data_IF_957073659554
#
_entry.id   IF_957073659554
#
_cell.length_a   1.000
_cell.length_b   1.000
_cell.length_c   1.000
_cell.angle_alpha   90.00
_cell.angle_beta   90.00
_cell.angle_gamma   90.00
#
_symmetry.space_group_name_H-M   'P 1'
#
loop_
_entity.id
_entity.type
_entity.pdbx_description
1 polymer ?
#
# COMPACT_ATOMS: atom_id res chain seq x y z
N UNK A 1 -8.61 37.32 -63.24
CA UNK A 1 -9.29 38.45 -62.50
C UNK A 1 -7.99 39.31 -62.11
N UNK A 2 -7.63 40.05 -62.45
CA UNK A 2 -7.09 41.66 -62.13
C UNK A 2 -7.21 41.66 -60.09
N UNK A 3 -5.97 41.80 -59.15
CA UNK A 3 -4.66 42.92 -59.50
C UNK A 3 -3.90 42.95 -58.05
N UNK A 4 -2.61 43.18 -58.80
CA UNK A 4 -1.99 43.85 -58.18
C UNK A 4 -2.02 45.20 -56.96
N UNK A 5 -1.51 45.48 -55.91
CA UNK A 5 -0.93 46.59 -55.53
C UNK A 5 0.19 46.46 -54.25
N UNK A 6 1.32 46.16 -54.15
CA UNK A 6 2.31 47.55 -53.91
C UNK A 6 2.78 47.76 -52.53
N UNK A 7 4.01 47.22 -52.23
CA UNK A 7 5.19 48.47 -51.64
C UNK A 7 4.93 49.62 -50.85
N UNK A 8 5.53 49.56 -49.70
CA UNK A 8 6.48 51.20 -49.62
C UNK A 8 6.72 51.58 -47.88
N UNK A 9 8.21 51.28 -48.09
CA UNK A 9 8.96 51.87 -46.91
C UNK A 9 8.97 53.16 -46.23
N UNK A 10 9.39 53.19 -45.08
CA UNK A 10 10.77 53.80 -44.37
C UNK A 10 10.72 54.24 -43.44
N UNK A 11 12.21 54.27 -42.65
CA UNK A 11 12.83 54.61 -41.48
C UNK A 11 12.72 55.70 -41.01
N UNK A 12 12.87 56.23 -39.86
CA UNK A 12 14.17 57.27 -39.49
C UNK A 12 14.07 57.10 -37.79
N UNK A 13 15.25 56.96 -37.30
CA UNK A 13 15.93 57.16 -36.17
C UNK A 13 16.03 58.85 -35.82
N UNK A 14 15.88 59.00 -34.65
CA UNK A 14 16.52 60.29 -34.17
C UNK A 14 16.91 60.14 -32.15
N UNK A 15 18.16 60.33 -31.87
CA UNK A 15 18.77 59.95 -31.10
C UNK A 15 18.72 61.72 -30.19
N UNK A 16 18.42 61.37 -28.63
CA UNK A 16 18.25 62.51 -27.88
C UNK A 16 18.93 62.45 -26.54
N UNK A 17 19.85 62.74 -25.87
CA UNK A 17 20.10 63.24 -24.46
C UNK A 17 20.76 64.50 -24.70
N UNK A 18 20.75 65.25 -23.67
CA UNK A 18 21.22 65.33 -22.24
C UNK A 18 21.22 65.88 -20.86
N UNK A 19 21.46 65.34 -20.19
CA UNK A 19 22.00 65.63 -18.55
C UNK A 19 21.50 66.69 -17.46
N UNK A 20 21.01 66.93 -16.52
CA UNK A 20 21.52 66.83 -15.13
C UNK A 20 20.41 67.59 -14.00
N UNK A 21 21.04 67.04 -13.07
CA UNK A 21 20.63 67.20 -11.79
C UNK A 21 19.17 67.78 -11.09
N UNK A 22 18.97 66.86 -9.99
CA UNK A 22 18.20 66.81 -9.34
C UNK A 22 18.13 66.11 -7.53
N UNK A 23 19.01 65.94 -6.23
CA UNK A 23 18.72 65.02 -5.65
C UNK A 23 17.48 65.76 -4.33
N UNK A 24 16.22 64.81 -4.25
CA UNK A 24 15.47 65.05 -3.37
C UNK A 24 14.86 63.60 -3.11
N UNK A 25 15.35 63.14 -1.53
CA UNK A 25 14.84 61.30 -0.97
C UNK A 25 13.76 61.51 -1.25
N UNK A 26 12.82 60.05 -1.40
CA UNK A 26 11.25 59.89 -1.05
C UNK A 26 11.31 58.19 -0.81
N UNK A 27 11.24 58.14 0.88
CA UNK A 27 11.34 57.35 1.15
C UNK A 27 9.67 56.58 0.62
N UNK A 28 9.53 55.03 0.33
CA UNK A 28 8.24 54.77 0.58
C UNK A 28 7.66 53.13 -0.83
N UNK A 29 7.18 52.28 -0.19
CA UNK A 29 6.77 50.92 -1.00
C UNK A 29 7.53 50.20 -1.26
N UNK A 30 7.99 49.93 -0.88
CA UNK A 30 9.01 48.41 -1.61
C UNK A 30 7.07 47.41 -1.93
N UNK A 31 6.56 47.58 -3.15
CA UNK A 31 5.85 46.97 -3.58
C UNK A 31 6.24 45.16 -3.71
N UNK A 32 5.67 44.29 -3.18
CA UNK A 32 5.96 43.12 -2.83
C UNK A 32 5.11 42.22 -4.33
N UNK A 33 5.77 42.81 -5.31
CA UNK A 33 5.49 41.66 -6.44
C UNK A 33 5.24 40.06 -6.41
N UNK A 34 3.82 40.09 -5.99
CA UNK A 34 3.35 38.80 -5.55
C UNK A 34 3.50 37.86 -6.92
N UNK A 35 4.23 37.34 -7.04
CA UNK A 35 4.50 36.33 -8.68
C UNK A 35 3.23 35.59 -8.75
N UNK A 36 2.09 35.89 -8.85
CA UNK A 36 1.02 35.39 -9.39
C UNK A 36 1.47 33.87 -10.06
N UNK A 37 2.32 33.16 -9.26
CA UNK A 37 2.37 30.79 -10.22
C UNK A 37 1.54 30.27 -9.92
N UNK A 38 1.07 29.98 -11.43
CA UNK A 38 -0.20 29.55 -11.63
C UNK A 38 -0.20 28.20 -10.14
N UNK A 39 -1.41 28.40 -9.45
CA UNK A 39 -1.54 27.04 -8.41
C UNK A 39 -1.23 25.78 -9.32
N UNK A 40 -0.92 24.52 -8.85
CA UNK A 40 -1.29 23.24 -8.97
C UNK A 40 -2.70 23.39 -9.53
N UNK A 41 -2.96 23.17 -10.31
CA UNK A 41 -4.45 22.91 -11.19
C UNK A 41 -4.79 21.51 -10.33
N UNK A 42 -5.81 21.47 -9.64
CA UNK A 42 -6.34 20.65 -8.92
C UNK A 42 -6.64 19.64 -9.77
N UNK A 43 -6.12 18.45 -9.85
CA UNK A 43 -6.62 17.12 -11.50
C UNK A 43 -8.08 17.07 -11.07
N UNK A 44 -8.87 17.25 -11.53
CA UNK A 44 -10.21 16.79 -11.89
C UNK A 44 -9.91 15.30 -11.69
N UNK A 45 -10.58 14.64 -11.03
CA UNK A 45 -10.66 13.29 -10.35
C UNK A 45 -11.63 12.24 -11.72
N UNK A 46 -10.35 12.10 -12.43
CA UNK A 46 -10.59 10.97 -13.75
C UNK A 46 -11.41 10.13 -13.58
N UNK A 47 -11.70 9.40 -14.70
CA UNK A 47 -12.27 8.15 -15.07
C UNK A 47 -11.36 6.92 -14.05
N UNK A 48 -12.26 6.16 -13.08
CA UNK A 48 -11.59 5.38 -12.28
C UNK A 48 -10.16 4.41 -13.24
N UNK A 49 -9.02 4.98 -12.48
CA UNK A 49 -7.93 4.85 -13.31
C UNK A 49 -7.26 2.93 -13.16
N UNK A 50 -6.60 2.45 -14.17
CA UNK A 50 -6.07 0.94 -14.19
C UNK A 50 -5.03 0.82 -12.99
N UNK A 51 -5.49 -0.48 -12.62
CA UNK A 51 -4.38 -1.09 -11.98
C UNK A 51 -3.28 -0.32 -12.08
N UNK A 52 -2.65 0.27 -10.77
CA UNK A 52 -1.32 0.37 -10.88
C UNK A 52 0.09 -0.38 -10.17
N UNK A 53 0.65 -1.16 -11.07
CA UNK A 53 1.91 -1.94 -11.11
C UNK A 53 2.88 -1.59 -10.35
N UNK A 54 4.19 -1.79 -10.04
CA UNK A 54 5.17 -1.02 -9.44
C UNK A 54 6.08 -0.62 -10.50
N UNK A 55 6.27 0.38 -10.27
CA UNK A 55 7.06 1.26 -11.55
C UNK A 55 8.42 0.89 -11.88
N UNK A 56 9.21 0.18 -11.13
CA UNK A 56 9.82 -1.41 -11.10
C UNK A 56 10.01 -2.67 -11.20
N UNK A 57 8.97 -3.09 -11.69
CA UNK A 57 8.80 -4.51 -11.91
C UNK A 57 8.96 -4.79 -13.34
N UNK A 58 9.54 -6.23 -13.53
CA UNK A 58 10.53 -6.56 -14.62
C UNK A 58 9.37 -7.30 -15.19
N UNK A 59 9.41 -6.96 -16.65
CA UNK A 59 8.99 -7.90 -17.20
C UNK A 59 9.31 -9.35 -17.75
N UNK A 60 8.45 -10.32 -17.52
CA UNK A 60 8.62 -11.34 -17.47
C UNK A 60 7.57 -12.74 -18.08
N UNK A 61 7.79 -13.43 -19.12
CA UNK A 61 7.22 -14.44 -20.01
C UNK A 61 6.68 -15.64 -19.63
N UNK A 62 5.13 -16.05 -19.44
CA UNK A 62 5.16 -17.14 -18.70
C UNK A 62 5.61 -18.62 -19.62
N UNK A 63 5.84 -19.20 -19.19
CA UNK A 63 5.99 -20.35 -19.77
C UNK A 63 5.20 -21.52 -20.09
N UNK A 64 5.05 -21.98 -21.17
CA UNK A 64 3.59 -23.44 -20.85
C UNK A 64 4.69 -24.99 -20.41
N UNK A 65 5.49 -24.88 -20.39
CA UNK A 65 6.44 -25.88 -19.70
C UNK A 65 6.98 -25.88 -18.69
N UNK A 66 7.63 -26.59 -18.00
CA UNK A 66 8.87 -26.15 -17.00
C UNK A 66 9.94 -26.10 -17.78
N UNK A 67 10.70 -26.84 -18.75
CA UNK A 67 11.69 -26.46 -19.03
C UNK A 67 12.35 -25.07 -19.49
N UNK A 68 11.06 -24.00 -20.00
CA UNK A 68 11.42 -23.05 -20.75
C UNK A 68 11.11 -22.31 -19.62
N UNK A 69 10.58 -22.49 -18.04
CA UNK A 69 9.91 -21.76 -17.16
C UNK A 69 11.12 -20.63 -16.75
N UNK A 70 11.03 -19.27 -17.10
CA UNK A 70 11.84 -17.97 -16.97
C UNK A 70 11.87 -17.93 -15.09
N UNK A 71 13.04 -17.55 -14.39
CA UNK A 71 13.09 -17.71 -13.18
C UNK A 71 12.87 -16.27 -12.66
N UNK A 72 11.97 -16.28 -11.41
CA UNK A 72 11.80 -15.16 -10.48
C UNK A 72 12.67 -15.22 -9.47
N UNK A 73 13.20 -14.31 -9.25
CA UNK A 73 13.83 -13.94 -8.35
C UNK A 73 13.37 -13.06 -6.90
N UNK A 74 13.14 -13.83 -5.87
CA UNK A 74 12.37 -13.31 -4.56
C UNK A 74 12.87 -11.81 -4.18
N UNK A 75 11.69 -11.35 -3.47
CA UNK A 75 12.19 -9.16 -3.54
C UNK A 75 12.11 -8.79 -4.85
N UNK A 76 11.81 -9.36 -5.99
CA UNK A 76 11.68 -8.22 -6.99
C UNK A 76 10.56 -8.74 -7.86
N UNK A 77 9.40 -7.47 -7.82
CA UNK A 77 8.22 -7.56 -8.40
C UNK A 77 8.43 -7.96 -9.96
N UNK A 78 7.44 -8.59 -10.71
CA UNK A 78 7.01 -8.83 -12.16
C UNK A 78 6.01 -8.63 -12.37
N UNK A 79 6.22 -7.98 -14.18
CA UNK A 79 4.88 -8.24 -15.01
C UNK A 79 4.53 -9.22 -15.82
N UNK A 80 3.56 -9.89 -16.12
CA UNK A 80 3.35 -10.78 -17.28
C UNK A 80 2.09 -10.74 -18.04
N UNK A 81 1.12 -11.80 -18.68
CA UNK A 81 0.03 -12.04 -19.13
C UNK A 81 -0.37 -13.16 -18.76
N UNK A 82 -1.60 -13.36 -18.23
CA UNK A 82 -2.25 -14.57 -18.24
C UNK A 82 -3.37 -14.79 -19.43
N UNK A 83 -3.21 -15.85 -20.11
CA UNK A 83 -4.16 -16.49 -21.10
C UNK A 83 -5.81 -16.23 -20.36
N UNK A 84 -6.45 -17.06 -21.18
CA UNK A 84 -7.39 -17.28 -20.76
C UNK A 84 -7.66 -18.70 -20.72
N UNK A 85 -6.87 -19.81 -21.50
CA UNK A 85 -6.56 -21.22 -20.99
C UNK A 85 -5.08 -21.18 -20.98
N UNK A 86 -5.11 -22.76 -20.32
CA UNK A 86 -3.46 -22.93 -19.83
C UNK A 86 -3.25 -22.66 -18.78
N UNK A 87 -1.95 -23.47 -18.58
CA UNK A 87 -1.09 -22.67 -17.09
C UNK A 87 0.23 -21.79 -17.73
N UNK A 88 0.68 -21.28 -16.60
CA UNK A 88 1.68 -20.09 -17.26
C UNK A 88 2.73 -21.16 -16.03
N UNK A 89 3.70 -21.46 -15.94
CA UNK A 89 5.02 -21.77 -15.22
C UNK A 89 5.89 -20.69 -15.39
N UNK A 90 6.17 -20.84 -14.28
CA UNK A 90 7.98 -19.85 -13.96
C UNK A 90 8.37 -20.84 -12.35
N UNK A 91 9.98 -20.45 -12.67
CA UNK A 91 10.92 -21.22 -11.96
C UNK A 91 11.54 -19.95 -10.36
N UNK A 92 11.55 -20.98 -9.53
CA UNK A 92 11.79 -20.39 -8.37
C UNK A 92 13.14 -21.42 -7.87
N UNK A 93 14.35 -20.48 -7.46
CA UNK A 93 15.47 -21.32 -6.58
C UNK A 93 15.14 -21.33 -5.50
N UNK A 94 14.85 -22.12 -4.53
CA UNK A 94 14.79 -22.16 -2.94
C UNK A 94 15.47 -22.89 -2.26
N UNK A 95 15.89 -22.58 -1.26
CA UNK A 95 17.16 -23.30 -0.04
C UNK A 95 16.36 -23.75 0.67
N UNK A 96 16.83 -24.82 1.62
CA UNK A 96 16.07 -26.31 2.21
C UNK A 96 15.13 -25.42 3.63
N UNK A 97 15.66 -24.26 3.62
CA UNK A 97 15.63 -23.91 5.16
C UNK A 97 14.29 -22.79 4.95
N UNK A 98 14.12 -21.81 3.94
CA UNK A 98 13.43 -20.45 3.77
C UNK A 98 12.18 -20.93 3.76
N UNK A 99 10.71 -20.27 3.87
CA UNK A 99 10.10 -20.32 3.21
C UNK A 99 9.38 -19.14 2.15
N UNK A 100 8.73 -19.78 1.01
CA UNK A 100 8.64 -18.76 0.11
C UNK A 100 7.17 -18.73 -0.24
N UNK A 101 6.60 -17.06 -0.59
CA UNK A 101 5.05 -16.85 -1.09
C UNK A 101 5.46 -16.38 -2.31
N UNK A 102 4.57 -17.01 -3.16
CA UNK A 102 4.54 -15.86 -4.42
C UNK A 102 3.39 -15.32 -4.77
N UNK A 103 2.92 -14.53 -4.53
CA UNK A 103 1.44 -13.53 -4.70
C UNK A 103 1.87 -13.49 -6.02
N UNK A 104 0.53 -14.01 -6.88
CA UNK A 104 -0.16 -13.35 -8.34
C UNK A 104 -1.26 -12.63 -8.31
N UNK A 105 -1.41 -10.90 -8.30
CA UNK A 105 -2.18 -10.14 -8.55
C UNK A 105 -2.79 -10.25 -9.96
N UNK A 106 -3.72 -10.86 -10.39
CA UNK A 106 -4.31 -11.06 -11.81
C UNK A 106 -5.56 -9.29 -11.91
N UNK A 107 -5.29 -8.68 -13.05
CA UNK A 107 -6.04 -7.71 -13.23
C UNK A 107 -6.98 -7.73 -14.71
N UNK A 108 -8.08 -8.32 -14.56
CA UNK A 108 -9.28 -7.99 -15.72
C UNK A 108 -9.20 -6.82 -16.59
N UNK A 109 -8.99 -7.05 -17.55
CA UNK A 109 -9.64 -5.36 -18.62
C UNK A 109 -10.64 -4.89 -18.05
N UNK A 110 -10.67 -3.37 -17.73
CA UNK A 110 -12.05 -2.73 -17.68
C UNK A 110 -13.20 -3.01 -18.56
N UNK A 111 -14.59 -2.54 -17.71
CA UNK A 111 -15.48 -3.58 -18.82
C UNK A 111 -15.65 -4.60 -19.06
N UNK A 112 -14.79 -5.49 -19.08
CA UNK A 112 -14.82 -7.39 -19.72
C UNK A 112 -15.86 -7.91 -18.89
N UNK A 113 -17.00 -8.29 -19.00
CA UNK A 113 -17.65 -9.19 -18.80
C UNK A 113 -17.18 -10.57 -17.97
N UNK A 114 -17.41 -10.33 -16.72
CA UNK A 114 -16.93 -11.63 -15.78
C UNK A 114 -18.32 -11.97 -14.79
N UNK A 115 -17.78 -13.34 -14.46
CA UNK A 115 -18.63 -14.12 -13.52
C UNK A 115 -18.28 -14.46 -12.25
N UNK A 116 -18.89 -14.28 -11.21
CA UNK A 116 -18.42 -14.46 -9.81
C UNK A 116 -17.48 -15.96 -9.36
N UNK A 117 -17.10 -16.42 -10.27
CA UNK A 117 -16.83 -17.62 -10.32
C UNK A 117 -15.61 -17.09 -11.16
N UNK A 118 -15.24 -16.77 -12.07
CA UNK A 118 -13.84 -16.22 -12.99
C UNK A 118 -13.31 -16.28 -11.66
N UNK A 119 -11.94 -16.03 -11.96
CA UNK A 119 -10.92 -16.22 -10.89
C UNK A 119 -9.52 -16.54 -11.68
N UNK A 120 -8.23 -16.78 -10.77
CA UNK A 120 -7.25 -17.20 -10.93
C UNK A 120 -6.84 -18.60 -9.37
N UNK A 121 -6.17 -19.54 -10.08
CA UNK A 121 -4.86 -20.21 -9.41
C UNK A 121 -3.91 -20.37 -9.52
N UNK A 122 -3.06 -20.17 -8.29
CA UNK A 122 -1.57 -20.15 -7.87
C UNK A 122 -1.38 -21.46 -7.05
N UNK A 123 -0.56 -21.96 -7.91
CA UNK A 123 0.28 -23.60 -7.06
C UNK A 123 1.60 -23.10 -7.42
N UNK A 124 2.35 -23.47 -6.06
CA UNK A 124 3.72 -24.02 -6.11
C UNK A 124 3.82 -25.20 -5.50
N UNK A 125 4.40 -25.31 -7.12
CA UNK A 125 5.41 -26.76 -7.16
C UNK A 125 6.82 -27.53 -7.14
N UNK A 126 6.91 -28.73 -6.41
CA UNK A 126 8.59 -29.23 -6.70
C UNK A 126 8.67 -29.67 -7.99
N UNK A 127 10.04 -30.21 -8.24
CA UNK A 127 10.59 -30.26 -9.52
C UNK A 127 9.88 -31.30 -10.14
N UNK A 128 8.83 -32.38 -9.28
CA UNK A 128 8.14 -33.27 -9.98
C UNK A 128 6.61 -33.13 -10.34
N UNK A 129 6.52 -32.13 -10.04
CA UNK A 129 4.91 -31.75 -10.32
C UNK A 129 3.94 -31.49 -9.29
N UNK A 130 4.72 -32.06 -8.36
CA UNK A 130 3.86 -32.23 -6.85
C UNK A 130 3.50 -31.12 -6.04
N UNK A 131 2.36 -30.56 -5.74
CA UNK A 131 1.67 -29.20 -5.48
C UNK A 131 2.09 -28.69 -4.16
N UNK A 132 3.10 -28.43 -3.73
CA UNK A 132 3.17 -28.02 -2.21
C UNK A 132 2.12 -27.49 -1.37
N UNK A 133 1.40 -26.23 -2.75
CA UNK A 133 0.21 -25.39 -2.09
C UNK A 133 -0.48 -24.67 -3.16
N UNK A 134 -1.73 -24.76 -3.08
CA UNK A 134 -2.26 -23.82 -3.93
C UNK A 134 -3.41 -22.99 -3.19
N UNK A 135 -3.88 -21.89 -3.77
CA UNK A 135 -4.94 -20.91 -3.71
C UNK A 135 -5.60 -20.20 -5.05
N UNK A 136 -6.93 -20.38 -4.75
CA UNK A 136 -7.72 -19.76 -5.54
C UNK A 136 -8.65 -18.25 -4.99
N UNK A 137 -8.30 -17.36 -6.10
CA UNK A 137 -8.88 -15.75 -6.04
C UNK A 137 -10.34 -16.02 -6.96
N UNK A 138 -10.98 -15.56 -6.45
CA UNK A 138 -12.34 -15.30 -7.54
C UNK A 138 -12.57 -13.72 -7.46
N UNK A 139 -13.85 -13.55 -8.86
CA UNK A 139 -14.17 -11.65 -8.77
C UNK A 139 -15.27 -11.81 -7.78
N UNK A 140 -15.67 -12.53 -7.23
CA UNK A 140 -16.91 -12.78 -6.22
C UNK A 140 -18.04 -12.38 -6.55
N UNK A 141 -18.88 -11.87 -5.42
CA UNK A 141 -20.51 -11.41 -5.45
C UNK A 141 -20.82 -9.99 -6.26
N UNK A 142 -19.87 -9.41 -6.23
CA UNK A 142 -20.00 -8.05 -6.84
C UNK A 142 -20.08 -8.01 -8.63
N UNK A 143 -19.02 -8.85 -9.14
CA UNK A 143 -19.47 -9.16 -10.79
C UNK A 143 -19.06 -8.25 -11.62
N UNK A 144 -17.77 -7.52 -10.64
CA UNK A 144 -17.16 -6.44 -11.02
C UNK A 144 -15.93 -6.49 -11.39
N UNK A 145 -15.10 -6.19 -12.55
CA UNK A 145 -13.85 -6.06 -13.08
C UNK A 145 -13.02 -5.89 -11.87
N UNK A 146 -12.46 -6.49 -11.12
CA UNK A 146 -11.22 -6.00 -10.46
C UNK A 146 -9.79 -6.57 -9.97
N UNK A 147 -8.86 -5.98 -9.75
CA UNK A 147 -7.50 -7.06 -9.03
C UNK A 147 -8.01 -7.92 -8.26
N UNK A 148 -7.61 -9.11 -8.47
CA UNK A 148 -7.54 -10.68 -7.63
C UNK A 148 -6.31 -10.89 -7.11
N UNK A 149 -6.05 -11.09 -6.08
CA UNK A 149 -4.91 -12.26 -5.77
C UNK A 149 -5.21 -13.42 -4.83
N UNK A 150 -3.94 -13.97 -5.25
CA UNK A 150 -3.75 -15.10 -4.91
C UNK A 150 -2.53 -15.74 -4.33
N UNK A 151 -1.87 -16.32 -3.43
CA UNK A 151 -0.56 -16.72 -3.25
C UNK A 151 -0.03 -18.69 -3.43
N UNK A 152 0.92 -18.74 -4.19
CA UNK A 152 1.18 -20.06 -3.65
C UNK A 152 2.37 -19.82 -2.78
N UNK A 153 2.24 -20.76 -1.88
CA UNK A 153 3.36 -21.36 -1.22
C UNK A 153 4.40 -22.25 -1.25
N UNK A 154 5.80 -22.56 -0.80
CA UNK A 154 6.28 -23.57 -0.04
C UNK A 154 6.76 -23.18 1.29
N UNK A 155 6.25 -24.06 2.15
CA UNK A 155 6.67 -24.18 3.71
C UNK A 155 7.04 -25.38 4.39
N UNK A 156 9.20 -24.70 4.25
CA UNK A 156 10.13 -25.74 4.99
C UNK A 156 9.51 -26.12 6.10
N UNK A 157 9.41 -27.36 6.39
CA UNK A 157 9.00 -27.81 7.70
C UNK A 157 9.81 -28.88 8.12
N UNK A 158 10.68 -28.97 9.23
CA UNK A 158 11.37 -29.69 9.62
C UNK A 158 10.60 -31.29 9.59
N UNK A 159 9.99 -31.35 9.73
CA UNK A 159 9.23 -32.62 9.28
C UNK A 159 7.74 -33.14 8.62
N UNK A 160 7.87 -32.39 7.30
CA UNK A 160 7.23 -32.02 6.63
C UNK A 160 7.72 -33.62 5.38
N UNK A 161 6.94 -34.08 4.69
CA UNK A 161 7.01 -34.85 3.91
C UNK A 161 7.35 -34.85 2.22
N UNK A 162 6.74 -33.24 2.09
CA UNK A 162 6.52 -32.95 0.76
C UNK A 162 7.00 -31.57 0.60
N UNK A 163 7.65 -31.33 -0.29
CA UNK A 163 8.28 -29.69 -0.89
C UNK A 163 9.81 -29.72 -0.05
N UNK A 164 10.10 -30.56 0.77
CA UNK A 164 11.18 -30.24 1.45
C UNK A 164 12.95 -29.89 0.38
N UNK A 165 13.46 -29.67 1.19
CA UNK A 165 14.72 -29.08 0.74
C UNK A 165 15.32 -28.06 -0.83
N UNK A 166 16.34 -27.43 -0.85
CA UNK A 166 16.78 -26.83 -1.78
C UNK A 166 16.50 -27.61 -3.38
N UNK A 167 16.19 -26.90 -4.10
CA UNK A 167 16.51 -26.61 -5.33
C UNK A 167 15.29 -25.82 -6.84
N UNK A 168 15.20 -26.25 -7.72
CA UNK A 168 14.10 -25.50 -8.38
C UNK A 168 12.76 -25.91 -8.20
N UNK A 169 11.64 -24.70 -7.89
CA UNK A 169 10.13 -25.68 -7.97
C UNK A 169 9.40 -24.48 -8.79
N UNK A 170 8.64 -24.21 -9.33
CA UNK A 170 7.89 -23.76 -10.05
C UNK A 170 6.57 -23.13 -9.57
N UNK A 171 6.50 -21.87 -9.60
CA UNK A 171 4.72 -21.19 -9.37
C UNK A 171 3.95 -21.43 -10.69
N UNK A 172 2.75 -21.94 -10.57
CA UNK A 172 2.39 -22.27 -11.69
C UNK A 172 0.88 -21.19 -11.45
N UNK A 173 0.15 -20.70 -12.71
CA UNK A 173 -0.34 -19.34 -12.61
C UNK A 173 -1.36 -19.87 -13.67
N UNK A 174 -2.93 -20.10 -13.35
CA UNK A 174 -3.84 -20.13 -14.38
C UNK A 174 -5.05 -19.73 -14.59
N UNK A 175 -6.04 -19.27 -15.19
CA UNK A 175 -7.67 -18.55 -15.13
C UNK A 175 -8.07 -19.99 -14.58
N UNK A 176 -9.14 -19.69 -13.73
CA UNK A 176 -10.13 -20.36 -13.57
C UNK A 176 -11.50 -19.69 -13.73
N UNK A 177 -12.39 -20.04 -14.72
CA UNK A 177 -13.63 -19.88 -15.22
C UNK A 177 -14.70 -21.37 -15.46
N UNK A 178 -15.81 -20.90 -15.06
CA UNK A 178 -16.79 -21.67 -15.56
C UNK A 178 -17.75 -21.51 -16.53
N UNK A 179 -17.78 -20.84 -17.46
CA UNK A 179 -18.42 -20.56 -18.88
C UNK A 179 -17.07 -20.12 -19.22
N UNK A 180 -17.58 -19.95 -20.86
CA UNK A 180 -16.55 -19.36 -21.55
C UNK A 180 -16.50 -18.06 -21.46
N UNK A 181 -15.16 -17.83 -20.56
CA UNK A 181 -14.31 -16.90 -20.37
C UNK A 181 -13.93 -16.09 -21.38
N UNK A 182 -14.26 -14.31 -21.40
CA UNK A 182 -13.89 -13.49 -22.08
C UNK A 182 -12.54 -13.86 -22.84
N UNK A 183 -11.88 -14.05 -24.20
CA UNK A 183 -11.18 -14.07 -24.61
C UNK A 183 -9.74 -13.42 -23.89
N UNK A 184 -9.85 -12.05 -23.77
CA UNK A 184 -8.71 -11.11 -23.28
C UNK A 184 -8.21 -12.14 -22.00
N UNK A 185 -6.81 -11.58 -22.48
CA UNK A 185 -5.55 -11.81 -21.62
C UNK A 185 -5.79 -10.82 -20.05
N UNK A 186 -5.49 -11.54 -18.69
CA UNK A 186 -5.39 -10.26 -17.50
C UNK A 186 -3.97 -10.05 -17.77
N UNK A 187 -3.57 -9.05 -17.47
CA UNK A 187 -2.00 -8.66 -16.72
C UNK A 187 -1.97 -9.28 -15.49
N UNK A 188 -0.83 -9.43 -14.96
CA UNK A 188 -0.81 -10.17 -13.80
C UNK A 188 0.78 -9.79 -13.65
N UNK A 189 0.47 -9.45 -12.07
CA UNK A 189 1.84 -8.91 -11.13
C UNK A 189 2.40 -9.93 -9.88
N UNK A 190 3.77 -10.39 -10.38
CA UNK A 190 4.18 -11.66 -9.98
C UNK A 190 5.08 -10.94 -8.40
N UNK A 191 4.55 -11.12 -7.31
CA UNK A 191 5.94 -10.72 -6.11
C UNK A 191 6.48 -11.49 -5.20
N UNK A 192 7.45 -12.84 -5.61
CA UNK A 192 7.78 -13.86 -4.41
C UNK A 192 8.94 -13.21 -3.77
N UNK A 193 8.74 -13.46 -2.81
CA UNK A 193 9.56 -13.57 -1.17
C UNK A 193 10.09 -14.52 -0.65
N UNK A 194 10.39 -14.28 0.43
CA UNK A 194 11.72 -15.48 1.14
C UNK A 194 11.16 -14.86 2.73
N UNK A 195 10.42 -15.63 3.57
CA UNK A 195 10.91 -15.67 4.92
C UNK A 195 11.70 -16.72 5.59
N UNK A 196 12.71 -15.99 6.08
CA UNK A 196 13.97 -17.02 6.74
C UNK A 196 13.59 -17.74 7.61
N UNK A 197 14.26 -18.93 8.34
CA UNK A 197 13.87 -19.60 9.44
C UNK A 197 13.81 -18.79 10.52
N UNK A 198 13.46 -19.47 11.87
CA UNK A 198 13.86 -18.94 12.79
C UNK A 198 15.22 -19.27 13.74
N UNK A 199 15.87 -18.92 14.41
CA UNK A 199 17.04 -19.05 15.11
C UNK A 199 16.90 -19.87 16.34
N UNK A 200 15.62 -19.82 16.79
CA UNK A 200 15.53 -21.40 17.49
C UNK A 200 13.78 -21.74 17.22
N UNK A 201 13.33 -22.92 17.15
CA UNK A 201 11.74 -23.34 17.48
C UNK A 201 11.15 -22.18 18.26
N UNK A 202 10.32 -21.72 18.07
CA UNK A 202 8.86 -21.33 19.09
C UNK A 202 7.76 -22.13 19.07
N UNK A 203 7.03 -21.51 20.04
CA UNK A 203 5.66 -22.60 20.36
C UNK A 203 4.81 -22.59 18.46
N UNK A 204 4.81 -24.32 18.35
CA UNK A 204 4.19 -25.06 17.18
C UNK A 204 2.44 -25.15 17.38
N UNK A 205 2.11 -24.48 18.49
CA UNK A 205 0.57 -24.59 18.38
C UNK A 205 0.29 -23.06 18.68
N UNK A 206 -0.94 -22.57 17.81
CA UNK A 206 -2.10 -21.52 17.67
C UNK A 206 -2.65 -21.03 18.81
N UNK A 207 -2.35 -20.12 19.26
CA UNK A 207 -3.20 -19.35 20.46
C UNK A 207 -5.05 -19.86 20.56
N UNK A 208 -5.12 -20.16 21.49
CA UNK A 208 -6.23 -20.38 21.35
C UNK A 208 -7.43 -19.78 22.26
N UNK A 209 -6.52 -18.85 22.87
CA UNK A 209 -7.13 -17.74 23.80
C UNK A 209 -7.03 -15.85 22.83
N UNK A 210 -8.09 -15.30 22.32
CA UNK A 210 -7.49 -14.35 22.07
C UNK A 210 -8.64 -13.03 22.20
N UNK A 211 -8.86 -11.62 22.42
CA UNK A 211 -10.06 -10.77 22.84
C UNK A 211 -10.92 -10.65 21.27
N UNK A 212 -11.71 -11.75 21.08
CA UNK A 212 -12.60 -11.32 19.51
C UNK A 212 -13.73 -10.80 19.64
N UNK A 213 -14.22 -9.80 20.77
CA UNK A 213 -14.63 -8.48 20.66
C UNK A 213 -14.49 -7.67 19.83
N UNK A 214 -15.70 -7.28 18.79
CA UNK A 214 -15.61 -6.18 17.96
C UNK A 214 -15.29 -4.79 18.72
N UNK A 215 -14.76 -3.99 18.40
CA UNK A 215 -14.40 -2.78 19.65
C UNK A 215 -15.35 -1.85 19.35
N UNK A 216 -15.72 -1.12 19.97
CA UNK A 216 -16.65 0.01 19.65
C UNK A 216 -16.29 1.43 18.24
N UNK A 217 -16.93 1.35 17.73
CA UNK A 217 -16.63 2.05 16.67
C UNK A 217 -15.43 3.33 17.10
N UNK A 218 -14.87 3.50 16.07
CA UNK A 218 -14.20 4.94 16.03
C UNK A 218 -14.55 5.86 15.93
N UNK A 219 -14.89 7.18 16.73
CA UNK A 219 -15.76 8.23 17.15
C UNK A 219 -14.80 9.58 16.48
N UNK A 220 -14.84 10.58 15.78
CA UNK A 220 -13.63 11.50 15.70
C UNK A 220 -13.92 12.36 14.06
N UNK A 221 -13.22 13.45 13.99
CA UNK A 221 -12.87 13.86 12.83
C UNK A 221 -12.43 13.60 11.24
N UNK A 222 -12.88 13.14 10.55
CA UNK A 222 -11.87 11.73 9.46
C UNK A 222 -11.03 12.90 8.94
N UNK A 223 -9.80 12.73 8.22
CA UNK A 223 -9.04 12.98 7.67
C UNK A 223 -9.23 12.58 6.06
N UNK A 224 -8.70 13.52 5.17
CA UNK A 224 -8.74 13.03 3.62
C UNK A 224 -7.89 12.41 3.58
N UNK A 225 -7.75 11.36 2.71
CA UNK A 225 -6.62 10.29 2.10
C UNK A 225 -6.56 9.73 0.92
N UNK A 226 -6.18 10.32 0.06
CA UNK A 226 -7.06 9.70 -1.57
C UNK A 226 -5.40 7.99 -1.15
N UNK A 227 -6.80 7.12 -1.59
CA UNK A 227 -6.04 5.56 -1.57
C UNK A 227 -5.12 5.65 -3.29
N UNK A 228 -4.18 4.56 -3.11
CA UNK A 228 -3.55 4.10 -4.06
C UNK A 228 -4.87 3.54 -5.14
N UNK A 229 -3.86 2.94 -6.49
CA UNK A 229 -4.29 2.18 -7.33
C UNK A 229 -3.90 0.83 -7.67
N UNK A 230 -2.70 0.70 -6.63
CA UNK A 230 -2.30 -0.89 -6.56
C UNK A 230 -1.39 -1.12 -5.28
N UNK A 231 -0.93 -2.49 -5.26
CA UNK A 231 -0.25 -2.39 -3.56
C UNK A 231 1.36 -1.60 -3.84
N UNK A 232 1.89 -1.63 -4.88
CA UNK A 232 2.94 -0.84 -4.75
C UNK A 232 2.50 0.83 -4.45
N UNK A 233 1.50 1.36 -4.85
CA UNK A 233 1.06 2.72 -4.64
C UNK A 233 0.02 2.86 -3.58
N UNK A 234 0.10 2.07 -2.48
CA UNK A 234 -0.51 1.40 -1.14
C UNK A 234 -0.57 2.57 -0.36
N UNK A 235 -2.23 3.10 -0.06
CA UNK A 235 -2.22 4.37 0.83
C UNK A 235 -1.73 4.00 2.28
N UNK A 236 -0.66 4.63 3.11
CA UNK A 236 -0.25 4.33 4.36
C UNK A 236 -1.28 5.13 5.24
N UNK A 237 -2.08 4.06 5.77
CA UNK A 237 -2.80 5.03 6.86
C UNK A 237 -2.92 4.38 8.70
N UNK A 238 -2.60 5.40 9.29
CA UNK A 238 -2.59 4.90 10.51
C UNK A 238 -3.60 4.95 11.31
N UNK A 239 -3.84 4.44 12.69
CA UNK A 239 -5.04 4.39 13.36
C UNK A 239 -5.87 5.57 13.34
N UNK A 240 -7.11 5.67 12.97
CA UNK A 240 -8.08 6.78 13.25
C UNK A 240 -8.99 6.67 11.98
N UNK A 241 -10.14 7.63 11.42
CA UNK A 241 -10.66 8.19 10.85
C UNK A 241 -10.60 8.89 8.85
N UNK A 242 -10.20 8.17 8.26
CA UNK A 242 -10.12 8.85 6.82
C UNK A 242 -11.01 8.67 6.32
N UNK A 243 -11.15 9.64 5.71
CA UNK A 243 -12.16 9.69 4.09
C UNK A 243 -11.75 10.31 2.79
N UNK A 244 -12.04 9.02 1.80
CA UNK A 244 -11.86 9.60 0.28
C UNK A 244 -13.57 9.69 -0.36
N UNK A 245 -13.27 9.36 -1.48
CA UNK A 245 -14.31 9.77 -2.60
C UNK A 245 -13.70 8.55 -3.38
N UNK A 246 -14.94 7.48 -3.44
CA UNK A 246 -14.96 6.28 -4.56
C UNK A 246 -15.66 6.12 -5.98
N UNK A 247 -15.14 6.18 -6.93
CA UNK A 247 -16.64 5.56 -8.03
C UNK A 247 -16.78 4.44 -8.51
N UNK A 248 -17.69 4.07 -8.73
CA UNK A 248 -17.93 2.91 -9.80
C UNK A 248 -17.31 2.33 -10.55
N UNK A 249 -16.77 1.13 -9.72
CA UNK A 249 -15.63 0.65 -10.94
C UNK A 249 -14.24 0.61 -10.44
N UNK A 250 -14.23 1.54 -9.35
CA UNK A 250 -12.95 1.87 -8.80
C UNK A 250 -12.24 1.02 -7.62
N UNK A 251 -11.32 0.76 -7.69
CA UNK A 251 -10.52 -0.17 -6.50
C UNK A 251 -9.67 0.62 -5.74
N UNK A 252 -9.46 0.92 -4.47
CA UNK A 252 -8.33 1.52 -3.86
C UNK A 252 -7.58 1.14 -3.29
N UNK A 253 -6.57 1.68 -3.17
CA UNK A 253 -5.58 0.18 -2.24
C UNK A 253 -4.94 1.20 -1.23
N UNK A 254 -5.00 0.58 0.19
CA UNK A 254 -4.39 1.35 1.72
C UNK A 254 -3.22 0.19 2.49
N UNK A 255 -2.50 0.80 2.67
CA UNK A 255 -1.68 -0.04 3.20
C UNK A 255 -1.70 0.22 5.46
N UNK A 256 -1.38 -0.58 6.18
CA UNK A 256 -1.70 -0.49 7.53
C UNK A 256 -0.66 -1.08 8.16
N UNK A 257 0.34 -0.58 9.10
CA UNK A 257 1.40 -1.51 9.40
C UNK A 257 1.02 -1.92 10.42
N UNK A 258 1.16 -2.94 11.06
CA UNK A 258 0.59 -4.31 12.03
C UNK A 258 1.91 -4.67 12.35
N UNK A 259 2.49 -4.50 13.76
CA UNK A 259 3.75 -4.76 14.67
C UNK A 259 3.14 -6.28 15.50
N UNK A 260 4.19 -6.91 15.88
CA UNK A 260 3.86 -8.03 16.59
C UNK A 260 2.67 -8.07 17.58
N UNK A 261 2.28 -8.86 17.79
CA UNK A 261 1.28 -8.94 19.34
C UNK A 261 0.25 -7.80 19.35
N UNK A 262 -0.24 -7.01 17.64
CA UNK A 262 -0.95 -6.32 17.27
C UNK A 262 -2.35 -6.62 17.13
N UNK A 263 -3.21 -5.90 17.43
CA UNK A 263 -4.92 -6.35 16.85
C UNK A 263 -5.38 -5.35 15.28
N UNK A 264 -5.73 -5.58 14.13
CA UNK A 264 -6.12 -4.76 13.31
C UNK A 264 -8.20 -5.19 12.97
N UNK A 265 -8.32 -3.84 13.66
CA UNK A 265 -9.95 -3.74 13.31
C UNK A 265 -9.94 -2.34 12.16
N UNK A 266 -11.16 -2.88 11.07
CA UNK A 266 -11.18 -1.68 9.76
C UNK A 266 -12.55 -2.12 9.43
N UNK A 267 -13.17 -0.60 9.28
CA UNK A 267 -14.08 -0.78 8.36
C UNK A 267 -14.58 0.10 7.94
N UNK A 268 -15.34 -0.07 6.54
CA UNK A 268 -15.33 1.00 5.30
C UNK A 268 -16.95 1.16 5.31
N UNK A 269 -17.33 2.43 6.06
CA UNK A 269 -18.51 3.01 4.97
C UNK A 269 -18.56 3.79 4.04
N UNK A 270 -19.61 3.94 3.07
CA UNK A 270 -20.42 4.06 2.16
C UNK A 270 -21.11 4.98 2.52
N UNK A 271 -20.94 6.33 1.96
CA UNK A 271 -22.09 7.88 2.18
C UNK A 271 -23.21 6.81 1.46
N UNK A 272 -24.37 7.99 1.52
CA UNK A 272 -25.54 8.15 0.49
C UNK A 272 -25.62 8.48 -0.81
N UNK A 273 -26.56 7.82 -1.62
CA UNK A 273 -26.14 8.86 -2.67
C UNK A 273 -27.28 9.97 -2.88
N UNK A 274 -26.83 10.60 -3.64
CA UNK A 274 -27.03 12.64 -3.41
C UNK A 274 -28.72 12.17 -3.96
N UNK A 275 -29.08 11.35 -5.64
CA UNK A 275 -30.12 11.32 -6.33
C UNK A 275 -31.39 10.94 -5.03
N UNK A 276 -32.04 10.73 -5.34
CA UNK A 276 -33.64 10.35 -4.65
C UNK A 276 -34.36 8.49 -5.25
N UNK A 277 -33.01 8.09 -6.40
CA UNK A 277 -33.32 6.86 -6.94
C UNK A 277 -33.50 5.33 -6.05
N UNK A 278 -34.56 4.51 -6.45
CA UNK A 278 -34.78 3.20 -5.72
C UNK A 278 -34.25 2.15 -6.46
N UNK A 279 -32.80 2.31 -5.89
CA UNK A 279 -31.92 1.12 -6.55
C UNK A 279 -31.59 -0.35 -5.81
N UNK A 280 -31.06 -0.86 -6.54
CA UNK A 280 -30.51 -2.08 -5.75
C UNK A 280 -29.04 -2.73 -6.14
N UNK A 281 -27.94 -2.57 -5.65
CA UNK A 281 -26.58 -3.60 -6.17
C UNK A 281 -26.43 -4.75 -5.06
N UNK A 282 -26.28 -6.23 -5.40
CA UNK A 282 -26.18 -7.04 -4.52
C UNK A 282 -24.41 -6.64 -4.45
N UNK A 283 -23.52 -6.68 -3.56
CA UNK A 283 -21.90 -7.00 -3.19
C UNK A 283 -21.41 -5.66 -3.95
N UNK A 284 -22.11 -4.71 -3.52
CA UNK A 284 -21.63 -3.22 -3.90
C UNK A 284 -20.59 -3.01 -3.51
N UNK A 285 -20.04 -2.82 -2.24
CA UNK A 285 -19.12 -2.59 -1.76
C UNK A 285 -18.30 -3.77 -1.08
N UNK A 286 -16.98 -4.02 -1.52
CA UNK A 286 -15.97 -5.19 -1.15
C UNK A 286 -15.04 -4.69 -0.08
N UNK A 287 -14.35 -5.18 0.75
CA UNK A 287 -13.25 -4.29 1.51
C UNK A 287 -12.94 -5.91 1.92
N UNK A 288 -11.73 -6.19 1.08
CA UNK A 288 -10.38 -7.04 1.42
C UNK A 288 -9.29 -6.70 2.38
N UNK A 289 -8.99 -7.29 2.83
CA UNK A 289 -7.99 -7.67 4.05
C UNK A 289 -6.68 -8.71 3.66
N UNK A 290 -5.41 -7.91 2.90
CA UNK A 290 -4.17 -9.06 2.71
C UNK A 290 -3.08 -8.47 3.82
N UNK A 291 -2.34 -9.57 3.84
CA UNK A 291 -1.23 -9.83 5.08
C UNK A 291 -0.21 -9.13 3.95
N UNK A 292 0.90 -9.25 4.73
CA UNK A 292 2.36 -8.45 3.92
C UNK A 292 2.88 -9.54 2.86
N UNK A 293 2.34 -10.72 2.71
CA UNK A 293 2.76 -11.28 1.57
C UNK A 293 1.54 -11.08 0.56
N UNK A 294 0.67 -10.36 0.76
CA UNK A 294 -0.53 -10.76 0.13
C UNK A 294 -1.48 -11.51 -0.30
N UNK A 295 -1.27 -12.88 1.09
CA UNK A 295 -2.38 -13.26 1.35
C UNK A 295 -3.39 -13.21 1.87
N UNK A 296 -4.81 -13.57 0.91
CA UNK A 296 -6.31 -13.20 1.95
C UNK A 296 -5.93 -13.08 3.39
N UNK A 297 -6.49 -12.14 4.08
CA UNK A 297 -6.78 -12.59 5.64
C UNK A 297 -8.47 -12.60 5.60
N UNK A 298 -9.23 -11.90 5.08
CA UNK A 298 -10.52 -11.45 5.36
C UNK A 298 -11.10 -10.46 4.80
N UNK A 299 -12.28 -10.88 4.47
CA UNK A 299 -13.37 -9.35 3.56
C UNK A 299 -14.84 -9.37 3.96
N UNK A 300 -14.81 -8.02 3.99
CA UNK A 300 -16.34 -7.52 4.16
C UNK A 300 -17.26 -6.98 2.75
N UNK A 301 -18.43 -7.74 2.56
CA UNK A 301 -18.85 -6.94 1.43
C UNK A 301 -20.56 -6.35 2.09
N UNK A 302 -21.05 -5.59 0.87
CA UNK A 302 -22.22 -4.97 1.42
C UNK A 302 -22.92 -4.79 0.68
N UNK A 303 -24.37 -4.55 0.43
CA UNK A 303 -25.22 -4.26 -0.95
C UNK A 303 -25.85 -3.21 -0.37
N UNK A 304 -26.12 -2.05 -1.54
CA UNK A 304 -25.97 -0.96 -1.52
C UNK A 304 -27.82 -0.36 -1.93
N UNK A 305 -28.08 0.23 -1.33
CA UNK A 305 -29.82 0.86 -1.77
C UNK A 305 -29.56 2.25 -1.73
N UNK A 306 -28.73 3.07 -1.98
CA UNK A 306 -28.30 4.10 -1.64
C UNK A 306 -28.24 4.76 -0.59
N UNK A 307 -28.46 4.28 0.31
CA UNK A 307 -28.57 4.81 2.32
C UNK A 307 -26.98 4.37 2.32
N UNK A 308 -26.49 4.84 3.61
CA UNK A 308 -25.31 4.77 4.08
C UNK A 308 -25.15 3.41 4.30
N UNK A 309 -24.09 2.63 4.29
CA UNK A 309 -24.19 1.19 4.57
C UNK A 309 -22.50 1.26 5.10
N UNK A 310 -22.15 0.02 5.77
CA UNK A 310 -20.81 -0.25 6.47
C UNK A 310 -20.37 -1.45 6.31
N UNK A 311 -19.12 -1.96 5.76
CA UNK A 311 -18.48 -3.33 5.91
C UNK A 311 -17.58 -3.26 6.36
N UNK A 312 -17.77 -4.11 7.43
CA UNK A 312 -16.77 -4.14 8.61
C UNK A 312 -16.45 -5.50 8.94
N UNK A 313 -14.61 -5.72 9.15
CA UNK A 313 -14.11 -7.00 9.41
C UNK A 313 -14.53 -7.71 10.44
N UNK A 314 -14.34 -8.99 10.09
CA UNK A 314 -14.71 -9.99 11.33
C UNK A 314 -13.41 -9.35 12.36
N UNK A 315 -13.84 -9.85 13.95
CA UNK A 315 -12.20 -9.52 14.54
C UNK A 315 -11.34 -10.18 14.23
N UNK A 316 -9.95 -10.24 14.26
CA UNK A 316 -8.69 -10.91 13.87
C UNK A 316 -7.93 -10.99 15.23
N UNK A 317 -6.93 -12.02 15.42
CA UNK A 317 -6.48 -12.54 16.11
C UNK A 317 -4.78 -11.49 16.01
N UNK A 318 -4.04 -11.44 17.38
CA UNK A 318 -2.96 -10.41 17.32
C UNK A 318 -2.29 -11.24 16.32
N UNK A 319 -1.80 -10.01 15.71
CA UNK A 319 -0.15 -10.87 14.61
C UNK A 319 0.92 -11.85 15.62
N UNK A 320 1.14 -13.36 15.25
CA UNK A 320 1.74 -13.67 15.83
C UNK A 320 1.88 -14.84 15.34
N UNK A 321 3.81 -15.26 15.18
CA UNK A 321 3.88 -16.05 14.52
C UNK A 321 3.15 -17.76 14.22
N UNK A 322 3.25 -18.21 15.80
CA UNK A 322 2.27 -19.54 15.99
C UNK A 322 0.97 -19.64 15.37
N UNK A 323 0.17 -18.35 14.93
CA UNK A 323 -0.86 -18.53 13.90
C UNK A 323 -0.79 -19.07 13.00
N UNK A 324 0.57 -18.93 12.36
CA UNK A 324 0.65 -20.27 11.25
C UNK A 324 0.43 -21.79 11.42
N UNK A 325 0.68 -21.79 12.67
CA UNK A 325 -0.67 -23.50 13.35
C UNK A 325 -1.60 -23.28 13.06
N UNK A 326 -2.76 -22.57 13.06
CA UNK A 326 -3.85 -22.53 13.16
C UNK A 326 -5.04 -23.42 11.78
N UNK A 327 -5.66 -23.89 12.25
CA UNK A 327 -6.66 -24.81 11.29
C UNK A 327 -7.40 -23.84 10.55
N UNK A 328 -7.83 -22.86 11.11
CA UNK A 328 -8.58 -21.53 10.82
C UNK A 328 -7.81 -20.89 9.86
N UNK A 329 -8.35 -20.56 8.59
CA UNK A 329 -7.75 -19.85 7.62
C UNK A 329 -7.17 -18.08 8.10
N UNK A 330 -8.09 -17.49 8.75
CA UNK A 330 -8.04 -16.14 8.85
C UNK A 330 -6.87 -16.00 10.24
N UNK A 331 -6.95 -16.54 11.10
CA UNK A 331 -6.35 -16.84 11.61
C UNK A 331 -4.44 -17.19 11.41
N UNK A 332 -4.57 -18.39 10.46
CA UNK A 332 -3.49 -18.60 10.22
C UNK A 332 -2.81 -17.25 9.36
N UNK A 333 -3.81 -16.79 8.21
CA UNK A 333 -2.81 -15.53 7.77
C UNK A 333 -2.63 -14.21 8.75
N UNK A 334 -3.14 -14.07 10.08
CA UNK A 334 -2.24 -13.19 10.88
C UNK A 334 -1.57 -13.87 11.49
N UNK A 335 -0.50 -13.89 10.81
CA UNK A 335 1.19 -14.94 10.75
C UNK A 335 2.39 -14.04 10.21
N UNK A 336 2.29 -12.68 9.98
CA UNK A 336 3.25 -11.88 9.85
C UNK A 336 3.34 -10.75 10.61
N UNK A 337 3.94 -10.16 11.15
CA UNK A 337 4.29 -8.21 11.19
C UNK A 337 4.79 -7.86 9.92
N UNK A 338 3.78 -6.56 9.27
CA UNK A 338 4.19 -5.37 8.67
C UNK A 338 3.14 -4.70 7.61
N UNK A 339 3.22 -4.71 6.44
CA UNK A 339 2.05 -3.71 5.93
C UNK A 339 0.95 -4.71 5.54
N UNK A 340 -0.34 -4.46 6.39
CA UNK A 340 -1.23 -5.21 5.71
C UNK A 340 -2.03 -4.17 4.70
N UNK A 341 -2.86 -5.00 3.73
CA UNK A 341 -3.24 -4.10 2.94
C UNK A 341 -5.16 -3.84 2.56
N UNK A 342 -5.43 -3.03 3.14
CA UNK A 342 -6.83 -2.60 2.83
C UNK A 342 -7.47 -2.53 1.34
N UNK A 343 -7.99 -2.80 0.02
CA UNK A 343 -8.44 -2.83 -0.75
C UNK A 343 -9.86 -2.86 -0.82
N UNK A 344 -10.15 -1.73 -1.70
CA UNK A 344 -11.85 -1.45 -1.00
C UNK A 344 -11.85 -0.92 -2.58
N UNK A 345 -13.46 -2.05 -3.51
CA UNK A 345 -14.05 -1.90 -4.14
C UNK A 345 -15.09 -1.10 -4.56
N UNK A 346 -15.68 -0.74 -5.18
CA UNK A 346 -16.86 -0.39 -4.89
C UNK A 346 -17.49 -0.97 -6.96
N UNK A 347 -18.49 -1.71 -7.51
CA UNK A 347 -18.91 -2.47 -8.38
C UNK A 347 -19.40 -1.57 -9.12
N UNK A 348 -18.91 -2.01 -10.39
CA UNK A 348 -19.28 -0.79 -11.65
C UNK A 348 -20.96 -0.46 -11.52
N UNK A 349 -21.65 -1.45 -11.39
CA UNK A 349 -23.01 -1.67 -11.00
C UNK A 349 -23.53 -0.65 -10.58
N UNK A 350 -22.96 0.00 -9.60
CA UNK A 350 -23.60 1.32 -8.90
C UNK A 350 -23.69 2.60 -9.80
N UNK A 351 -23.07 2.47 -11.31
CA UNK A 351 -22.90 3.54 -11.81
C UNK A 351 -24.48 3.45 -12.75
N UNK A 352 -25.17 1.86 -12.66
CA UNK A 352 -26.56 1.67 -13.50
C UNK A 352 -27.62 2.34 -12.81
N UNK A 353 -27.39 1.90 -11.25
CA UNK A 353 -28.43 2.35 -10.59
C UNK A 353 -28.63 3.94 -9.61
N UNK A 354 -27.60 4.28 -9.70
CA UNK A 354 -27.16 5.47 -8.50
C UNK A 354 -26.42 6.41 -9.23
N UNK A 355 -25.88 6.41 -10.62
CA UNK A 355 -25.15 7.25 -11.72
C UNK A 355 -23.44 6.98 -11.09
N UNK A 356 -22.96 7.40 -12.72
CA UNK A 356 -21.57 7.62 -12.36
C UNK A 356 -20.78 8.70 -11.71
N UNK A 357 -21.17 8.86 -10.22
CA UNK A 357 -20.55 9.89 -9.55
C UNK A 357 -19.57 9.38 -8.33
N UNK A 358 -18.78 9.71 -7.62
CA UNK A 358 -18.33 9.41 -6.56
C UNK A 358 -19.16 9.68 -5.49
N UNK A 359 -18.81 8.34 -4.33
CA UNK A 359 -20.08 8.12 -3.45
C UNK A 359 -18.59 8.35 -2.18
N UNK A 360 -18.61 9.20 -1.31
CA UNK A 360 -18.13 9.52 -0.02
C UNK A 360 -17.94 7.84 0.85
N UNK A 361 -16.49 7.88 1.20
CA UNK A 361 -15.84 6.39 1.65
C UNK A 361 -15.72 7.14 3.03
N UNK A 362 -15.57 6.49 4.04
CA UNK A 362 -14.93 6.82 5.41
C UNK A 362 -14.12 5.26 5.94
N UNK A 363 -13.25 5.60 5.65
CA UNK A 363 -12.24 4.04 7.17
C UNK A 363 -12.08 4.45 7.96
N UNK A 364 -12.34 3.67 8.82
CA UNK A 364 -12.02 3.62 10.22
C UNK A 364 -10.68 2.21 10.09
N UNK A 365 -9.75 3.04 10.68
CA UNK A 365 -9.14 1.98 10.93
C UNK A 365 -8.07 1.93 12.65
N UNK A 366 -8.42 0.61 13.25
CA UNK A 366 -7.66 0.57 14.16
C UNK A 366 -6.82 -0.27 15.01
N UNK A 367 -5.58 0.07 15.33
CA UNK A 367 -4.90 -0.74 15.90
C UNK A 367 -4.46 -0.52 17.26
N UNK A 368 -5.29 -2.43 18.00
CA UNK A 368 -4.72 -2.74 19.26
C UNK A 368 -4.00 -3.50 19.73
N UNK A 369 -3.59 -4.08 21.30
CA UNK A 369 -3.07 -4.68 21.65
C UNK A 369 -1.54 -4.35 21.89
N UNK A 370 -0.61 -4.84 23.22
CA UNK A 370 0.61 -4.88 23.25
C UNK A 370 1.47 -4.84 22.13
N UNK A 371 2.31 -4.13 21.44
CA UNK A 371 3.69 -4.52 20.55
C UNK A 371 4.48 -5.58 21.33
N UNK A 372 4.84 -7.01 20.40
CA UNK A 372 5.83 -7.87 21.11
C UNK A 372 6.99 -7.89 20.38
N UNK A 373 7.84 -8.53 20.90
CA UNK A 373 9.02 -9.26 20.26
C UNK A 373 9.05 -9.88 18.53
N UNK A 374 9.51 -9.48 17.37
CA UNK A 374 9.35 -10.74 16.88
C UNK A 374 10.32 -11.92 17.23
N UNK A 375 9.93 -13.08 16.04
CA UNK A 375 9.82 -14.38 16.45
C UNK A 375 11.25 -14.74 16.40
N UNK A 376 12.39 -13.98 16.24
CA UNK A 376 13.74 -14.51 16.18
C UNK A 376 14.50 -14.29 14.93
N UNK A 377 13.78 -14.34 13.43
CA UNK A 377 14.73 -14.85 12.11
C UNK A 377 16.10 -15.27 12.28
N UNK A 378 16.63 -16.19 11.68
CA UNK A 378 17.92 -16.08 11.47
C UNK A 378 18.42 -15.40 10.19
N UNK A 379 18.37 -14.93 9.59
CA UNK A 379 18.61 -14.07 8.62
C UNK A 379 17.54 -13.18 7.97
N UNK A 380 18.09 -12.36 6.76
CA UNK A 380 16.74 -11.30 6.65
C UNK A 380 15.95 -12.32 5.59
N UNK A 381 14.93 -11.14 5.24
CA UNK A 381 13.64 -11.65 4.28
C UNK A 381 14.20 -11.02 2.93
N UNK A 382 13.47 -11.51 1.89
CA UNK A 382 13.87 -10.72 0.43
C UNK A 382 12.17 -10.56 -0.19
N UNK A 383 11.72 -9.39 0.13
CA UNK A 383 12.26 -8.12 0.30
C UNK A 383 13.17 -8.14 1.98
N UNK A 384 14.18 -7.00 2.34
CA UNK A 384 14.57 -6.91 2.99
C UNK A 384 13.26 -5.86 4.40
N UNK A 385 13.12 -6.54 5.25
CA UNK A 385 12.25 -5.99 6.23
C UNK A 385 10.92 -6.42 6.25
N UNK A 386 10.49 -7.34 5.27
CA UNK A 386 9.62 -7.11 4.90
C UNK A 386 8.50 -7.72 6.38
N UNK A 387 8.95 -8.46 6.99
CA UNK A 387 8.26 -9.54 8.47
C UNK A 387 7.95 -8.76 9.47
N UNK A 388 8.41 -7.45 9.12
CA UNK A 388 8.56 -6.05 10.54
C UNK A 388 7.63 -5.13 10.50
N UNK A 389 7.87 -3.77 11.03
CA UNK A 389 7.42 -2.47 11.34
C UNK A 389 9.14 -2.04 11.20
N UNK A 390 9.46 -1.35 10.38
CA UNK A 390 10.78 -0.19 10.47
C UNK A 390 10.50 1.23 10.79
N UNK A 391 11.92 1.63 11.68
CA UNK A 391 11.64 3.15 11.94
C UNK A 391 10.88 4.02 11.17
N UNK A 392 11.63 3.80 9.57
CA UNK A 392 11.21 4.35 8.44
C UNK A 392 9.20 4.45 8.46
N UNK A 393 8.88 3.40 8.51
CA UNK A 393 7.78 2.95 7.94
C UNK A 393 6.85 3.54 9.67
N UNK A 394 7.08 4.08 10.61
CA UNK A 394 6.83 4.87 11.92
C UNK A 394 6.90 5.82 11.73
N UNK A 395 8.00 6.27 10.97
CA UNK A 395 7.76 8.09 10.65
C UNK A 395 7.36 8.62 9.83
N UNK A 396 6.85 7.62 8.37
CA UNK A 396 6.48 8.19 7.82
C UNK A 396 4.15 7.42 7.62
N UNK A 397 4.60 7.39 8.99
CA UNK A 397 2.69 7.55 9.44
C UNK A 397 2.10 8.77 9.37
N UNK A 398 0.96 8.87 8.67
CA UNK A 398 0.30 10.24 8.78
C UNK A 398 -0.27 10.52 10.01
N UNK A 399 -0.52 11.48 10.89
CA UNK A 399 -1.61 11.52 12.58
C UNK A 399 -3.04 11.59 12.05
N UNK A 400 -3.33 10.21 12.34
CA UNK A 400 -4.84 10.16 11.97
C UNK A 400 -5.53 10.84 13.73
N UNK A 401 -6.55 11.26 13.59
CA UNK A 401 -7.19 11.62 14.35
C UNK A 401 -8.11 10.55 14.36
N UNK A 402 -8.64 10.77 15.96
CA UNK A 402 -9.38 9.81 16.40
C UNK A 402 -8.89 8.97 17.58
N UNK A 403 -7.65 8.79 17.81
CA UNK A 403 -7.51 7.70 18.90
C UNK A 403 -7.79 8.01 20.25
N UNK A 404 -8.50 7.08 21.27
CA UNK A 404 -8.92 7.36 22.59
C UNK A 404 -6.62 7.62 22.96
N UNK A 405 -6.24 8.81 23.74
CA UNK A 405 -4.82 8.40 23.71
C UNK A 405 -4.69 7.78 24.55
N UNK A 406 -3.43 6.82 24.36
CA UNK A 406 -2.64 5.94 25.22
C UNK A 406 -1.51 7.13 25.67
N UNK A 407 -1.35 6.23 27.01
CA UNK A 407 -0.13 7.40 27.62
C UNK A 407 1.57 7.58 27.38
N UNK A 408 1.50 6.80 26.19
CA UNK A 408 2.86 6.46 25.37
C UNK A 408 3.22 7.83 24.42
N UNK A 409 2.29 8.41 24.11
CA UNK A 409 2.31 9.76 23.25
C UNK A 409 3.18 10.96 23.67
N UNK A 410 2.64 11.11 25.32
CA UNK A 410 2.95 12.32 25.80
C UNK A 410 4.69 11.90 26.58
N UNK A 411 4.92 10.46 26.93
CA UNK A 411 6.32 10.23 27.60
C UNK A 411 6.87 10.63 26.72
N UNK A 412 6.94 10.28 25.55
CA UNK A 412 8.07 10.25 24.04
C UNK A 412 8.53 12.16 23.96
N UNK A 413 7.17 12.68 23.61
CA UNK A 413 7.05 14.26 23.32
C UNK A 413 7.91 14.62 24.50
N UNK A 414 7.71 14.22 26.17
CA UNK A 414 8.19 15.29 27.14
C UNK A 414 9.65 14.44 26.91
N UNK A 415 9.99 13.00 26.86
CA UNK A 415 11.72 13.13 26.35
C UNK A 415 12.80 13.61 25.70
N UNK A 416 11.67 13.69 24.01
CA UNK A 416 12.05 14.56 23.15
C UNK A 416 12.27 16.15 23.71
N UNK A 417 11.34 17.00 24.46
CA UNK A 417 11.47 18.41 24.91
C UNK A 417 12.50 18.55 25.87
N UNK A 418 13.45 17.47 26.98
CA UNK A 418 14.23 17.30 27.95
C UNK A 418 15.58 17.27 26.69
N UNK A 419 15.05 16.38 25.74
CA UNK A 419 16.91 16.62 24.77
C UNK A 419 17.53 17.59 24.23
N UNK A 420 16.03 17.98 23.97
CA UNK A 420 16.35 19.24 22.56
C UNK A 420 17.00 20.35 23.33
N UNK A 421 16.96 20.98 25.22
CA UNK A 421 16.88 22.06 25.33
C UNK A 421 18.97 21.83 25.91
N UNK A 422 18.93 20.60 26.50
CA UNK A 422 20.34 20.44 26.95
C UNK A 422 21.33 20.20 26.62
N UNK A 423 21.47 19.80 25.13
CA UNK A 423 22.50 19.66 24.45
C UNK A 423 23.21 21.48 23.53
N UNK A 424 22.37 22.13 23.17
CA UNK A 424 22.15 23.40 23.06
C UNK A 424 22.91 24.14 24.28
N UNK A 425 22.55 23.94 25.68
CA UNK A 425 23.35 25.09 26.65
C UNK A 425 24.72 24.42 26.65
N UNK A 426 24.77 23.41 26.65
CA UNK A 426 26.14 22.52 26.65
C UNK A 426 27.19 23.22 25.60
N UNK A 427 26.70 23.38 24.33
CA UNK A 427 27.41 23.87 23.19
C UNK A 427 27.93 25.10 23.41
N UNK A 428 27.04 25.72 24.01
CA UNK A 428 27.06 27.41 24.31
C UNK A 428 27.77 27.71 25.40
N UNK A 429 27.75 27.09 26.51
CA UNK A 429 28.76 26.94 27.40
C UNK A 429 30.32 26.79 27.19
N UNK A 430 30.33 25.61 26.57
CA UNK A 430 31.58 25.10 25.67
C UNK A 430 32.42 26.25 24.79
N UNK A 431 31.44 26.76 23.80
CA UNK A 431 31.97 28.02 23.33
C UNK A 431 32.60 29.07 24.10
N UNK A 432 31.62 29.34 25.50
CA UNK A 432 32.09 30.02 26.16
C UNK A 432 33.23 30.37 26.69
N UNK A 433 33.47 29.03 27.59
CA UNK A 433 34.86 28.45 27.82
C UNK A 433 35.99 28.71 26.70
N UNK A 434 35.75 28.37 25.76
CA UNK A 434 36.94 27.87 24.40
C UNK A 434 36.85 29.67 24.40
N UNK A 435 36.34 30.79 23.81
CA UNK A 435 36.63 31.88 24.31
C UNK A 435 37.53 32.63 25.06
N UNK A 436 36.99 32.79 26.15
CA UNK A 436 37.21 32.73 27.22
C UNK A 436 38.82 32.67 27.49
N UNK A 437 39.72 31.35 27.18
CA UNK A 437 40.69 31.17 27.09
C UNK A 437 41.66 31.35 26.32
N UNK A 438 40.75 31.47 24.84
CA UNK A 438 41.60 31.86 23.35
C UNK A 438 41.95 33.60 23.76
N UNK A 439 41.30 34.20 24.73
CA UNK A 439 41.51 35.78 24.80
C UNK A 439 42.49 35.79 25.78
N UNK A 440 42.74 34.68 26.75
CA UNK A 440 43.64 34.70 27.85
C UNK A 440 45.02 34.50 27.32
N UNK A 441 44.59 33.69 26.53
CA UNK A 441 46.34 33.53 25.53
C UNK A 441 47.01 34.56 24.50
N UNK A 442 45.52 35.15 24.28
CA UNK A 442 46.41 36.28 23.26
C UNK A 442 46.84 37.36 24.02
N UNK A 443 46.15 37.46 25.95
CA UNK A 443 46.56 38.15 26.58
C UNK A 443 47.84 38.20 27.54
N UNK A 444 48.10 37.19 27.33
CA UNK A 444 49.88 36.58 27.84
C UNK A 444 50.87 36.66 26.58
N UNK A 445 50.78 37.47 25.60
CA UNK A 445 52.00 36.99 24.57
C UNK A 445 52.04 38.43 24.81
N UNK A 446 51.95 39.85 24.93
CA UNK A 446 51.49 40.99 25.16
C UNK A 446 52.42 41.61 26.64
N UNK A 447 53.26 41.60 26.75
CA UNK A 447 54.20 41.39 28.49
C UNK A 447 55.61 41.00 28.78
N UNK A 448 56.53 42.34 27.61
CA UNK A 448 58.03 41.98 27.55
C UNK A 448 57.50 43.44 28.75
#
# INVERSE_FOLDING_TARGET
>A
MIGRRTTGWYARTSCGRPSLHARVAAVGAVLCAAALLPGPTASAAGTPGPYGFAEDARSVQGATSTTDAERLSPGTTYTSSLPTTGKLYYSLELDSTSNAYVSATAVPPEGTTVSASDGIRVSVQDANGSSCSFETASIGSSRSTHPITAVGAREAKPTGTLCQGGGTYYVVVERVARTEASPAAWDLELTPVLEPRLKRTGETSAPEAWNSASPAPLTGGATRRTGGTGFASARLLSPGVWRDDIRPGQTLFYRVPVDWGRQLYATADLGSASSGDRGFVPGALDMSLYNPVRDKVEDAGVSYDGSQKSAVLDPLPPVAYPNRYAAVGRVNTMRFAGSYYLVVHLAAQVADEFGDVPIGLKLRVRVEGATKAGPGYSGQSAPEGLFGITAQDRAAAPEGHGGAGGEDADATMKLLAAGGIGTGSVLLAVLGVWTAVARRRAGAGAGA
#
